data_IF_474676962197
#
_entry.id   IF_474676962197
#
_cell.length_a   1.000
_cell.length_b   1.000
_cell.length_c   1.000
_cell.angle_alpha   90.00
_cell.angle_beta   90.00
_cell.angle_gamma   90.00
#
_symmetry.space_group_name_H-M   'P 1'
#
loop_
_entity.id
_entity.type
_entity.pdbx_description
1 polymer ?
#
# COMPACT_ATOMS: atom_id res chain seq x y z
N UNK A 1 -4.10 23.95 -26.01
CA UNK A 1 -3.64 24.50 -24.92
C UNK A 1 -2.39 23.55 -24.48
N UNK A 2 -1.08 24.46 -24.29
CA UNK A 2 0.25 23.16 -23.72
C UNK A 2 0.46 24.16 -21.90
N UNK A 3 0.39 22.99 -21.32
CA UNK A 3 0.84 22.90 -19.95
C UNK A 3 2.17 23.06 -19.52
N UNK A 4 2.52 23.89 -18.89
CA UNK A 4 3.50 23.59 -18.26
C UNK A 4 4.47 23.04 -17.51
N UNK A 5 5.04 22.36 -17.55
CA UNK A 5 5.64 21.35 -16.52
C UNK A 5 6.18 21.85 -15.14
N UNK A 6 5.60 21.61 -13.89
CA UNK A 6 6.46 22.24 -12.69
C UNK A 6 7.43 21.43 -12.75
N UNK A 7 8.62 22.59 -12.32
CA UNK A 7 10.26 22.02 -11.78
C UNK A 7 10.20 21.20 -10.34
N UNK A 8 9.16 21.76 -9.71
CA UNK A 8 9.60 21.17 -8.57
C UNK A 8 8.55 20.27 -8.48
N UNK A 9 8.03 19.24 -9.33
CA UNK A 9 6.95 18.06 -8.98
C UNK A 9 7.71 17.04 -8.18
N UNK A 10 6.84 16.39 -7.53
CA UNK A 10 7.28 15.21 -6.77
C UNK A 10 7.56 14.17 -7.56
N UNK A 11 8.27 13.35 -7.10
CA UNK A 11 8.56 12.15 -8.01
C UNK A 11 7.44 10.77 -7.64
N UNK A 12 6.93 11.28 -6.35
CA UNK A 12 5.59 10.26 -6.00
C UNK A 12 3.85 10.94 -6.64
N UNK A 13 3.15 9.99 -6.75
CA UNK A 13 2.10 10.46 -6.30
C UNK A 13 0.90 10.88 -5.53
N UNK A 14 0.25 11.97 -5.65
CA UNK A 14 -0.64 12.44 -4.22
C UNK A 14 -1.69 12.20 -4.04
N UNK A 15 -1.77 10.56 -4.54
CA UNK A 15 -2.72 9.73 -4.29
C UNK A 15 -2.61 8.18 -4.03
N UNK A 16 -3.10 7.40 -2.96
CA UNK A 16 -2.52 5.96 -3.03
C UNK A 16 -3.68 5.42 -3.04
N UNK A 17 -3.78 3.72 -2.82
CA UNK A 17 -4.94 2.98 -2.73
C UNK A 17 -4.57 1.51 -2.02
N UNK A 18 -5.51 1.64 -1.18
CA UNK A 18 -5.53 0.05 -0.38
C UNK A 18 -6.44 -0.54 -1.04
N UNK A 19 -5.50 -1.87 -1.46
CA UNK A 19 -6.60 -2.67 -1.94
C UNK A 19 -6.46 -4.15 -1.54
N UNK A 20 -7.88 -5.12 -1.16
CA UNK A 20 -7.47 -6.21 -0.57
C UNK A 20 -6.88 -7.04 -2.41
N UNK A 21 -6.29 -8.35 -1.97
CA UNK A 21 -5.90 -8.97 -3.26
C UNK A 21 -6.05 -10.59 -2.67
N UNK A 22 -6.59 -12.28 -4.04
CA UNK A 22 -5.97 -13.21 -3.19
C UNK A 22 -4.38 -13.46 -3.37
N UNK A 23 -3.53 -12.72 -4.17
CA UNK A 23 -2.31 -12.98 -4.04
C UNK A 23 -1.37 -12.82 -2.25
N UNK A 24 -0.81 -13.97 -2.71
CA UNK A 24 0.10 -13.76 -1.28
C UNK A 24 1.04 -13.02 -1.30
N UNK A 25 2.03 -12.63 0.44
CA UNK A 25 2.97 -11.75 0.11
C UNK A 25 3.81 -12.27 -0.89
N UNK A 26 4.14 -13.00 -1.08
CA UNK A 26 5.52 -13.80 -2.09
C UNK A 26 5.42 -13.92 -3.47
N UNK A 27 3.89 -13.62 -3.44
CA UNK A 27 3.90 -13.70 -5.39
C UNK A 27 3.72 -11.96 -5.14
N UNK A 28 3.40 -10.86 -4.86
CA UNK A 28 3.34 -9.63 -4.80
C UNK A 28 4.80 -9.41 -5.19
N UNK A 29 5.66 -9.54 -4.09
CA UNK A 29 7.29 -9.44 -3.78
C UNK A 29 8.15 -10.07 -5.65
N UNK A 30 7.66 -11.13 -5.57
CA UNK A 30 8.04 -11.43 -7.23
C UNK A 30 7.72 -10.91 -8.64
N UNK A 31 6.49 -10.47 -8.39
CA UNK A 31 5.97 -9.14 -9.07
C UNK A 31 6.67 -7.97 -9.29
N UNK A 32 6.89 -7.43 -8.52
CA UNK A 32 7.86 -6.22 -8.07
C UNK A 32 9.19 -6.56 -8.64
N UNK A 33 10.08 -7.58 -8.55
CA UNK A 33 11.31 -7.70 -9.12
C UNK A 33 11.82 -7.40 -9.91
N UNK A 34 11.35 -8.64 -11.32
CA UNK A 34 12.04 -8.05 -12.42
C UNK A 34 11.85 -6.65 -12.90
N UNK A 35 11.27 -5.94 -12.55
CA UNK A 35 10.80 -4.54 -12.71
C UNK A 35 11.46 -3.17 -11.51
N UNK A 36 12.32 -3.73 -11.08
CA UNK A 36 13.25 -2.71 -10.20
C UNK A 36 12.08 -2.22 -8.94
N UNK A 37 10.30 -2.42 -9.07
CA UNK A 37 9.74 -2.17 -8.02
C UNK A 37 10.00 -2.48 -6.57
N UNK A 38 9.97 -1.14 -5.87
CA UNK A 38 10.36 -1.58 -4.18
C UNK A 38 8.82 -2.22 -3.48
N UNK A 39 8.89 -2.86 -3.12
CA UNK A 39 7.46 -3.98 -2.37
C UNK A 39 8.11 -4.58 -1.20
N UNK A 40 7.08 -4.13 0.08
CA UNK A 40 7.80 -4.42 1.41
C UNK A 40 6.64 -4.64 2.35
N UNK A 41 6.54 -5.63 3.50
CA UNK A 41 5.53 -5.26 4.41
C UNK A 41 5.93 -4.43 5.14
N UNK A 42 4.84 -3.47 5.70
CA UNK A 42 5.05 -2.32 6.76
C UNK A 42 3.64 -2.41 7.38
N UNK A 43 4.32 -2.57 8.90
CA UNK A 43 3.46 -2.57 9.97
C UNK A 43 2.62 -1.07 10.14
N UNK A 44 1.61 -1.22 10.53
CA UNK A 44 0.53 0.35 10.76
C UNK A 44 0.97 0.49 12.27
N UNK A 45 1.85 -0.04 13.21
CA UNK A 45 2.23 0.21 14.73
C UNK A 45 1.68 -1.30 15.35
N UNK A 46 1.42 -2.09 14.69
CA UNK A 46 1.16 -3.35 14.99
C UNK A 46 -0.45 -3.45 15.15
N UNK A 47 -1.20 -2.72 14.65
CA UNK A 47 -2.52 -2.90 14.13
C UNK A 47 -2.62 -3.94 13.19
N UNK A 48 -2.46 -3.70 12.29
CA UNK A 48 -2.66 -4.18 11.12
C UNK A 48 -0.85 -4.25 10.50
N UNK A 49 -0.72 -4.54 8.81
CA UNK A 49 0.20 -4.77 8.19
C UNK A 49 -0.18 -4.25 6.87
N UNK A 50 0.59 -4.02 5.91
CA UNK A 50 0.03 -3.83 4.50
C UNK A 50 1.37 -4.43 3.72
N UNK A 51 1.26 -4.71 2.61
CA UNK A 51 2.53 -4.73 1.17
C UNK A 51 2.19 -3.31 0.89
N UNK A 52 3.52 -2.26 1.23
CA UNK A 52 3.68 -1.24 -0.09
C UNK A 52 4.14 -1.51 -1.21
N UNK A 53 3.38 -1.48 -2.36
CA UNK A 53 3.68 -1.95 -4.11
C UNK A 53 3.89 -0.24 -4.21
N UNK A 54 5.07 -0.25 -4.84
CA UNK A 54 5.60 1.58 -4.97
C UNK A 54 5.89 0.67 -6.52
N UNK A 55 4.81 0.71 -7.61
CA UNK A 55 4.35 0.74 -9.21
C UNK A 55 5.18 2.24 -9.92
N UNK A 56 6.42 1.46 -10.22
CA UNK A 56 7.06 2.27 -11.29
C UNK A 56 8.43 2.97 -10.22
N UNK A 57 8.17 2.89 -8.74
CA UNK A 57 8.88 3.22 -7.77
C UNK A 57 8.33 4.89 -7.51
N UNK A 58 7.08 4.88 -7.67
CA UNK A 58 5.94 6.60 -8.32
C UNK A 58 4.76 5.97 -6.88
N UNK A 59 4.07 5.37 -7.56
CA UNK A 59 2.43 5.09 -7.15
C UNK A 59 2.96 4.16 -6.15
N UNK A 60 2.08 4.47 -4.79
CA UNK A 60 2.20 3.19 -3.65
C UNK A 60 0.32 2.79 -3.92
N UNK A 61 0.91 1.69 -3.93
CA UNK A 61 -0.62 0.81 -3.81
C UNK A 61 -0.36 -0.09 -1.94
N UNK A 62 -1.31 0.08 -1.21
CA UNK A 62 -1.18 -0.99 -0.19
C UNK A 62 -2.20 -1.94 -0.24
N UNK A 63 -1.11 -3.04 -0.31
CA UNK A 63 -1.96 -4.66 -0.92
C UNK A 63 -2.35 -5.04 0.43
N UNK A 64 -3.68 -5.20 0.31
CA UNK A 64 -3.95 -6.50 1.36
C UNK A 64 -4.28 -8.05 1.19
N UNK A 65 -2.73 -8.60 1.50
CA UNK A 65 -3.12 -10.72 1.13
C UNK A 65 -4.00 -10.98 2.09
N UNK A 66 -4.44 -11.85 1.78
CA UNK A 66 -5.42 -13.10 2.63
C UNK A 66 -4.84 -13.40 4.26
N UNK A 67 -3.18 -12.74 4.81
CA UNK A 67 -3.26 -13.52 5.63
C UNK A 67 -3.29 -11.91 6.33
N UNK A 68 -3.23 -10.79 5.94
CA UNK A 68 -3.06 -9.57 6.24
C UNK A 68 -4.69 -9.04 6.66
N UNK A 69 -5.51 -9.29 5.82
CA UNK A 69 -6.90 -8.80 5.40
C UNK A 69 -7.75 -9.36 6.95
N UNK A 70 -8.27 -10.19 7.47
CA UNK A 70 -8.49 -10.07 9.09
C UNK A 70 -7.91 -9.42 10.14
N UNK A 71 -6.73 -8.89 10.21
CA UNK A 71 -6.25 -8.05 11.14
C UNK A 71 -6.85 -6.86 10.83
N UNK A 72 -6.61 -6.42 9.71
CA UNK A 72 -7.52 -5.15 9.10
C UNK A 72 -8.60 -4.83 9.48
N UNK A 73 -9.19 -6.00 8.90
CA UNK A 73 -10.81 -5.72 9.26
C UNK A 73 -11.48 -5.88 10.90
N UNK A 74 -10.94 -6.35 11.84
CA UNK A 74 -10.63 -6.32 13.19
C UNK A 74 -10.69 -4.76 13.58
N UNK A 75 -9.50 -4.37 13.32
CA UNK A 75 -9.19 -2.67 13.29
C UNK A 75 -10.25 -2.04 12.90
N UNK A 76 -10.69 -2.07 12.04
CA UNK A 76 -11.41 -1.09 10.94
C UNK A 76 -12.72 -1.34 11.76
N UNK A 77 -13.27 -2.22 12.46
CA UNK A 77 -14.61 -2.08 13.16
C UNK A 77 -14.43 -0.82 13.92
N UNK A 78 -16.18 -0.02 14.16
CA UNK A 78 -16.64 0.64 14.70
C UNK A 78 -16.07 0.76 16.30
N UNK A 79 -16.26 -0.25 16.56
CA UNK A 79 -15.93 -0.57 17.93
C UNK A 79 -14.34 -0.32 18.76
N UNK A 80 -13.41 -0.83 17.62
CA UNK A 80 -12.14 -0.89 18.03
C UNK A 80 -11.72 0.45 17.63
N UNK A 81 -12.01 1.48 16.60
CA UNK A 81 -11.66 2.55 16.31
C UNK A 81 -12.00 3.80 17.32
N UNK A 82 -12.99 3.83 17.96
CA UNK A 82 -13.69 4.52 19.18
C UNK A 82 -12.76 4.14 20.25
N UNK A 83 -11.81 2.98 20.46
CA UNK A 83 -11.00 2.95 21.57
C UNK A 83 -9.71 3.35 21.22
N UNK A 84 -9.32 3.70 20.02
CA UNK A 84 -7.82 4.19 19.40
C UNK A 84 -8.31 5.79 18.94
N UNK A 85 -9.52 5.97 18.66
CA UNK A 85 -9.54 7.85 18.99
C UNK A 85 -9.65 8.72 20.56
#
# INVERSE_FOLDING_TARGET
MKTRPNPRSSAYSATHAAISTVASEAEIIALANPEGWRALRCSRDGFFDVIEFWVENRLLLELLPPDIVPKYLAFMQPQALQKFL
#
